data_IF_106518361681
#
_entry.id   IF_106518361681
#
_cell.length_a   1.000
_cell.length_b   1.000
_cell.length_c   1.000
_cell.angle_alpha   90.00
_cell.angle_beta   90.00
_cell.angle_gamma   90.00
#
_symmetry.space_group_name_H-M   'P 1'
#
loop_
_entity.id
_entity.type
_entity.pdbx_description
1 polymer ?
#
# COMPACT_ATOMS: atom_id res chain seq x y z
N UNK A 1 2.13 23.18 18.14
CA UNK A 1 3.26 22.12 18.78
C UNK A 1 4.01 21.06 18.14
N UNK A 2 5.39 21.38 17.89
CA UNK A 2 6.23 20.34 17.17
C UNK A 2 6.87 19.20 17.79
N UNK A 3 7.02 18.09 17.23
CA UNK A 3 7.55 17.41 18.62
C UNK A 3 8.53 17.31 18.91
N UNK A 4 9.27 17.25 19.58
CA UNK A 4 10.44 17.37 20.53
C UNK A 4 11.60 16.70 19.63
N UNK A 5 10.71 15.12 19.66
CA UNK A 5 12.15 14.60 18.81
C UNK A 5 11.41 14.19 17.18
N UNK A 6 12.40 14.12 16.32
CA UNK A 6 12.03 13.38 14.88
C UNK A 6 11.38 12.43 14.95
N UNK A 7 10.14 12.00 14.80
CA UNK A 7 9.37 10.30 14.64
C UNK A 7 10.92 9.92 13.23
N UNK A 8 11.21 9.21 14.28
CA UNK A 8 12.53 8.00 13.32
C UNK A 8 11.76 7.28 12.63
N UNK A 9 11.53 7.89 11.43
CA UNK A 9 10.87 7.14 10.17
C UNK A 9 11.82 5.91 10.10
N UNK A 10 11.53 4.66 10.43
CA UNK A 10 12.14 3.22 10.76
C UNK A 10 12.82 3.56 9.16
N UNK A 11 13.78 3.48 8.91
CA UNK A 11 14.75 3.46 7.78
C UNK A 11 15.17 2.47 7.32
N UNK A 12 15.09 1.56 8.14
CA UNK A 12 15.69 -0.20 7.44
C UNK A 12 14.51 -1.35 7.08
N UNK A 13 13.07 -0.69 7.03
CA UNK A 13 11.95 -1.26 6.58
C UNK A 13 10.87 -1.46 5.89
N UNK A 14 11.73 -0.11 5.12
CA UNK A 14 11.13 0.16 3.81
C UNK A 14 10.83 -1.02 2.91
N UNK A 15 9.61 -1.77 2.52
CA UNK A 15 9.19 -2.77 1.74
C UNK A 15 10.03 -2.57 0.35
N UNK A 16 10.69 -3.55 0.21
CA UNK A 16 11.91 -3.47 -0.89
C UNK A 16 10.76 -3.55 -2.05
N UNK A 17 9.69 -3.72 -2.45
CA UNK A 17 9.00 -3.83 -3.56
C UNK A 17 8.07 -2.23 -3.47
N UNK A 18 8.55 -1.40 -2.98
CA UNK A 18 7.54 -0.56 -2.30
C UNK A 18 8.70 0.89 -3.42
N UNK A 19 8.59 1.20 -4.47
CA UNK A 19 9.31 1.52 -5.59
C UNK A 19 9.01 3.28 -5.44
N UNK A 20 9.35 4.01 -6.01
CA UNK A 20 9.52 5.32 -5.54
C UNK A 20 8.47 5.98 -6.85
N UNK A 21 7.94 4.87 -7.77
CA UNK A 21 7.02 5.45 -8.39
C UNK A 21 5.65 5.03 -7.31
N UNK A 22 5.27 4.32 -6.69
CA UNK A 22 4.66 4.23 -5.77
C UNK A 22 4.57 5.13 -4.87
N UNK A 23 5.59 5.35 -4.27
CA UNK A 23 5.85 6.71 -3.76
C UNK A 23 4.97 8.49 -3.89
N UNK A 24 5.67 8.39 -5.11
CA UNK A 24 4.52 9.54 -6.06
C UNK A 24 3.05 9.41 -6.74
N UNK A 25 3.01 8.19 -6.34
CA UNK A 25 1.15 7.73 -6.60
C UNK A 25 0.63 7.88 -5.71
N UNK A 26 1.14 7.25 -3.93
CA UNK A 26 0.91 7.48 -2.88
C UNK A 26 0.71 9.00 -2.67
N UNK A 27 1.46 9.99 -2.92
CA UNK A 27 1.69 11.47 -2.80
C UNK A 27 0.31 11.79 -3.68
N UNK A 28 0.31 11.42 -4.99
CA UNK A 28 -0.83 11.61 -6.29
C UNK A 28 -2.31 11.54 -5.10
N UNK A 29 -2.71 10.36 -5.17
CA UNK A 29 -3.42 10.15 -4.11
C UNK A 29 -4.16 10.84 -3.33
N UNK A 30 -2.94 11.39 -2.71
CA UNK A 30 -3.19 12.05 -1.43
C UNK A 30 -3.65 13.96 -1.32
N UNK A 31 -3.19 14.41 -2.87
CA UNK A 31 -3.39 15.66 -3.64
C UNK A 31 -4.96 15.57 -4.00
N UNK A 32 -5.39 14.63 -4.82
CA UNK A 32 -6.75 14.31 -5.04
C UNK A 32 -7.40 14.18 -4.30
N UNK A 33 -7.00 13.31 -3.05
CA UNK A 33 -8.10 13.24 -1.90
C UNK A 33 -8.09 14.91 -1.30
N UNK A 34 -7.37 15.58 -1.15
CA UNK A 34 -7.67 17.15 -0.63
C UNK A 34 -7.97 17.86 -1.54
N UNK A 35 -8.20 17.84 -3.08
CA UNK A 35 -9.14 18.46 -4.19
C UNK A 35 -10.39 18.20 -3.84
N UNK A 36 -10.81 16.82 -3.83
CA UNK A 36 -12.37 16.27 -3.71
C UNK A 36 -12.68 16.82 -2.13
N UNK A 37 -11.62 16.72 -1.28
CA UNK A 37 -12.40 17.17 0.32
C UNK A 37 -12.96 18.92 0.29
N UNK A 38 -11.65 19.74 -0.61
CA UNK A 38 -12.09 21.07 -0.93
C UNK A 38 -13.19 22.07 -2.04
N UNK A 39 -12.98 20.71 -3.18
CA UNK A 39 -14.22 20.91 -3.77
C UNK A 39 -15.53 20.52 -3.39
N UNK A 40 -15.75 19.24 -3.05
CA UNK A 40 -17.08 18.25 -2.43
C UNK A 40 -17.41 17.90 -3.88
N UNK A 41 -16.83 17.92 -5.12
CA UNK A 41 -17.11 17.56 -6.05
C UNK A 41 -17.75 15.85 -6.68
N UNK A 42 -18.56 15.71 -7.37
CA UNK A 42 -18.82 14.21 -7.69
C UNK A 42 -17.26 13.72 -8.56
N UNK A 43 -17.11 14.98 -9.62
CA UNK A 43 -16.00 14.77 -10.77
C UNK A 43 -14.47 14.59 -9.91
N UNK A 44 -14.39 14.66 -8.75
CA UNK A 44 -13.14 14.72 -8.50
C UNK A 44 -13.04 13.85 -7.68
N UNK A 45 -14.19 13.05 -7.06
CA UNK A 45 -14.47 11.91 -6.33
C UNK A 45 -14.30 10.24 -7.00
N UNK A 46 -14.82 10.86 -8.36
CA UNK A 46 -14.83 9.58 -9.24
C UNK A 46 -13.45 9.82 -9.91
N UNK A 47 -12.57 10.89 -9.65
CA UNK A 47 -11.53 10.94 -10.61
C UNK A 47 -10.72 10.20 -9.35
N UNK A 48 -10.37 10.72 -8.03
CA UNK A 48 -10.04 9.99 -6.58
C UNK A 48 -10.30 8.36 -6.49
N UNK A 49 -11.69 8.24 -7.30
CA UNK A 49 -11.92 6.42 -7.03
C UNK A 49 -10.76 5.55 -8.12
N UNK A 50 -10.81 6.35 -9.21
CA UNK A 50 -10.33 5.91 -10.36
C UNK A 50 -8.85 5.79 -10.54
N UNK A 51 -8.42 6.85 -9.60
CA UNK A 51 -6.96 6.66 -9.46
C UNK A 51 -6.57 5.90 -9.01
N UNK A 52 -7.25 5.33 -7.34
CA UNK A 52 -7.36 4.50 -6.23
C UNK A 52 -7.29 3.41 -6.82
N UNK A 53 -8.12 2.74 -7.90
CA UNK A 53 -8.02 1.67 -8.86
C UNK A 53 -6.36 1.47 -9.32
N UNK A 54 -6.27 2.38 -10.21
CA UNK A 54 -4.84 2.33 -11.02
C UNK A 54 -3.67 1.81 -9.96
N UNK A 55 -3.70 3.02 -8.59
CA UNK A 55 -2.14 2.68 -7.37
C UNK A 55 -2.43 0.96 -7.05
N UNK A 56 -3.77 0.78 -6.93
CA UNK A 56 -4.04 -0.87 -6.22
C UNK A 56 -2.93 -2.06 -7.64
N UNK A 57 -3.55 -1.61 -8.22
CA UNK A 57 -2.86 -2.50 -9.57
C UNK A 57 -1.63 -2.23 -9.70
N UNK A 58 -0.96 -1.03 -9.56
CA UNK A 58 0.41 -1.12 -9.47
C UNK A 58 0.88 -1.55 -8.35
N UNK A 59 0.72 -1.70 -7.30
CA UNK A 59 1.05 -1.97 -6.14
C UNK A 59 1.13 -3.87 -6.40
N UNK A 60 0.34 -4.50 -6.40
CA UNK A 60 -0.13 -5.60 -7.12
C UNK A 60 1.03 -6.30 -8.01
N UNK A 61 1.05 -5.48 -8.73
CA UNK A 61 2.58 -5.46 -10.21
C UNK A 61 4.01 -5.28 -9.22
N UNK A 62 3.93 -4.28 -8.83
CA UNK A 62 5.51 -3.96 -8.41
C UNK A 62 5.31 -5.48 -7.40
N UNK A 63 4.43 -6.10 -6.20
CA UNK A 63 4.53 -7.25 -5.01
C UNK A 63 4.51 -8.50 -6.41
N UNK A 64 3.89 -8.73 -6.90
CA UNK A 64 4.19 -9.93 -8.05
C UNK A 64 6.03 -10.01 -8.68
N UNK A 65 5.86 -8.63 -9.29
CA UNK A 65 7.54 -8.44 -9.73
C UNK A 65 8.68 -8.54 -8.69
N UNK A 66 8.77 -8.67 -7.34
CA UNK A 66 9.64 -8.56 -6.32
C UNK A 66 9.73 -10.23 -6.09
N UNK A 67 8.35 -10.50 -5.62
CA UNK A 67 8.42 -12.14 -5.24
C UNK A 67 8.69 -12.71 -6.12
N UNK A 68 8.49 -12.95 -7.75
CA UNK A 68 8.90 -13.35 -8.58
C UNK A 68 10.24 -13.34 -8.68
N UNK A 69 10.89 -12.56 -9.00
CA UNK A 69 12.35 -12.60 -8.98
C UNK A 69 12.66 -13.40 -7.60
N UNK A 70 12.43 -12.95 -6.56
CA UNK A 70 13.10 -13.49 -5.46
C UNK A 70 12.94 -14.98 -5.53
N UNK A 71 11.64 -15.74 -5.68
CA UNK A 71 11.29 -17.06 -6.19
C UNK A 71 12.56 -17.50 -7.21
N UNK A 72 12.61 -17.21 -8.64
CA UNK A 72 13.36 -17.00 -8.94
C UNK A 72 14.50 -17.33 -8.82
N UNK A 73 15.59 -16.35 -8.04
CA UNK A 73 16.78 -16.38 -7.72
C UNK A 73 17.05 -17.75 -6.11
N UNK A 74 15.80 -18.09 -5.85
CA UNK A 74 15.83 -18.92 -5.00
C UNK A 74 16.27 -20.75 -5.19
N UNK A 75 16.58 -20.56 -6.78
CA UNK A 75 16.35 -22.31 -7.79
C UNK A 75 16.79 -22.89 -6.97
N UNK A 76 17.40 -22.88 -5.95
CA UNK A 76 18.52 -24.35 -5.38
C UNK A 76 18.09 -24.31 -3.75
N UNK A 77 17.68 -23.34 -3.55
CA UNK A 77 17.78 -23.67 -1.88
C UNK A 77 15.87 -23.48 -1.83
N UNK A 78 15.59 -24.87 -1.26
CA UNK A 78 14.20 -25.03 -0.46
C UNK A 78 14.23 -24.10 0.57
N UNK A 79 14.79 -23.88 2.15
CA UNK A 79 14.72 -23.27 2.49
C UNK A 79 14.38 -21.61 2.91
N UNK A 80 15.03 -21.46 1.53
CA UNK A 80 14.58 -19.91 1.00
C UNK A 80 12.90 -19.74 0.55
N UNK A 81 13.09 -20.90 -0.67
CA UNK A 81 11.25 -20.77 -0.88
C UNK A 81 10.55 -21.14 0.27
N UNK A 82 10.25 -21.49 1.41
CA UNK A 82 10.16 -21.55 1.92
C UNK A 82 9.73 -20.87 3.00
N UNK A 83 10.26 -19.51 3.61
CA UNK A 83 10.29 -18.52 3.58
C UNK A 83 9.58 -17.90 3.45
N UNK A 84 9.66 -17.62 1.75
CA UNK A 84 9.14 -16.70 1.35
C UNK A 84 7.72 -17.00 0.96
N UNK A 85 7.47 -18.14 0.66
CA UNK A 85 5.88 -18.86 0.64
C UNK A 85 5.23 -18.06 2.15
N UNK A 86 5.88 -18.92 3.14
CA UNK A 86 5.07 -18.18 4.80
C UNK A 86 5.08 -17.03 4.99
N UNK A 87 6.11 -15.88 4.39
CA UNK A 87 6.15 -14.10 4.33
C UNK A 87 4.79 -13.65 3.43
N UNK A 88 4.27 -14.62 2.16
CA UNK A 88 3.11 -14.27 1.58
C UNK A 88 1.98 -14.81 1.94
N UNK A 89 1.84 -15.97 2.81
CA UNK A 89 0.31 -16.75 3.64
C UNK A 89 0.15 -16.07 4.82
N UNK A 90 1.59 -15.44 5.59
CA UNK A 90 0.75 -14.66 7.08
C UNK A 90 0.92 -13.48 6.46
N UNK A 91 0.98 -12.61 5.24
CA UNK A 91 0.50 -11.44 5.20
C UNK A 91 -1.56 -11.78 5.07
N UNK A 92 -1.81 -12.97 4.84
CA UNK A 92 -3.03 -12.65 4.83
C UNK A 92 -3.65 -13.06 6.09
N UNK A 93 -3.33 -13.60 7.00
CA UNK A 93 -3.84 -13.73 8.75
C UNK A 93 -3.85 -12.02 9.31
N UNK A 94 -3.21 -11.29 8.58
CA UNK A 94 -2.93 -9.81 9.69
C UNK A 94 -3.75 -9.10 8.65
N UNK A 95 -5.38 -9.46 8.07
CA UNK A 95 -6.49 -8.96 8.31
C UNK A 95 -7.10 -9.20 9.90
N UNK A 96 -6.55 -8.82 10.41
CA UNK A 96 -6.80 -8.15 11.89
C UNK A 96 -8.79 -7.66 11.32
N UNK A 97 -9.44 -7.47 12.14
CA UNK A 97 -10.59 -7.34 11.84
C UNK A 97 -10.39 -5.55 11.94
N UNK A 98 -11.18 -5.10 10.72
CA UNK A 98 -11.53 -3.88 10.85
C UNK A 98 -12.44 -3.72 11.88
N UNK A 99 -11.46 -3.15 13.01
CA UNK A 99 -12.20 -3.01 14.39
C UNK A 99 -11.98 -1.50 14.10
N UNK A 100 -13.02 -0.88 13.00
CA UNK A 100 -13.55 0.63 12.44
C UNK A 100 -14.72 0.18 11.99
N UNK A 101 -15.45 0.48 12.71
CA UNK A 101 -17.10 0.01 12.82
C UNK A 101 -17.72 0.95 11.00
N UNK A 102 -17.90 -0.14 10.63
CA UNK A 102 -19.03 -0.07 9.37
C UNK A 102 -20.08 1.25 9.08
N UNK A 103 -20.23 1.84 10.32
CA UNK A 103 -21.18 2.51 10.29
C UNK A 103 -21.22 3.83 10.22
N UNK A 104 -19.97 4.61 9.78
CA UNK A 104 -19.83 6.02 9.39
C UNK A 104 -19.46 6.03 8.30
N UNK A 105 -20.00 5.26 7.18
CA UNK A 105 -20.04 5.58 5.33
C UNK A 105 -21.37 5.78 5.48
N UNK A 106 -22.83 5.49 6.12
CA UNK A 106 -24.00 5.63 6.36
C UNK A 106 -24.47 7.29 6.65
N UNK A 107 -23.66 7.95 6.50
CA UNK A 107 -24.03 9.27 6.23
C UNK A 107 -23.48 10.33 5.24
N UNK A 108 -23.75 11.08 4.36
CA UNK A 108 -23.19 11.83 3.10
C UNK A 108 -23.48 11.48 1.99
#
# INVERSE_FOLDING_TARGET
>A
IAPLRPLRSSGSRRAPWFTEELREMKCQKRRLERRWRASNSESDRSLLRAFIRTYLVAIRAAKCTHFSALIASAESRPAALFRVTRSLLKGEEMREPLQGRAEEFVQF
#
